data_IF_708144536824
#
_entry.id   IF_708144536824
#
_cell.length_a   1.000
_cell.length_b   1.000
_cell.length_c   1.000
_cell.angle_alpha   90.00
_cell.angle_beta   90.00
_cell.angle_gamma   90.00
#
_symmetry.space_group_name_H-M   'P 1'
#
loop_
_entity.id
_entity.type
_entity.pdbx_description
1 polymer ?
#
# COMPACT_ATOMS: atom_id res chain seq x y z
N UNK A 1 -24.44 -15.57 -39.00
CA UNK A 1 -23.45 -14.84 -39.64
C UNK A 1 -23.27 -13.61 -39.19
N UNK A 2 -22.33 -13.44 -38.89
CA UNK A 2 -21.15 -12.09 -38.67
C UNK A 2 -21.65 -10.62 -38.39
N UNK A 3 -20.93 -10.09 -37.27
CA UNK A 3 -20.21 -8.77 -36.91
C UNK A 3 -20.97 -7.53 -37.79
N UNK A 4 -20.62 -6.55 -37.14
CA UNK A 4 -19.66 -5.12 -36.91
C UNK A 4 -20.01 -4.14 -36.45
N UNK A 5 -19.13 -3.91 -35.43
CA UNK A 5 -19.00 -2.28 -34.97
C UNK A 5 -19.69 -1.99 -33.61
N UNK A 6 -18.66 -1.62 -31.99
CA UNK A 6 -17.45 -0.89 -32.52
C UNK A 6 -18.00 1.05 -32.01
N UNK A 7 -17.98 1.28 -31.09
CA UNK A 7 -17.86 3.08 -31.08
C UNK A 7 -17.22 3.12 -29.59
N UNK A 8 -15.53 3.43 -30.00
CA UNK A 8 -14.94 4.38 -28.78
C UNK A 8 -15.13 5.35 -28.95
N UNK A 9 -15.39 6.25 -28.33
CA UNK A 9 -14.73 7.85 -28.07
C UNK A 9 -14.38 8.58 -26.96
N UNK A 10 -13.51 8.39 -26.47
CA UNK A 10 -12.57 9.56 -25.86
C UNK A 10 -11.97 10.46 -26.99
N UNK A 11 -13.24 11.80 -26.18
CA UNK A 11 -11.73 13.63 -26.68
C UNK A 11 -12.61 14.21 -25.92
N UNK A 12 -11.38 14.88 -25.13
CA UNK A 12 -11.04 16.01 -24.13
C UNK A 12 -11.35 17.10 -24.56
N UNK A 13 -12.19 18.36 -24.10
CA UNK A 13 -11.51 20.06 -24.37
C UNK A 13 -12.83 20.03 -24.46
N UNK A 14 -13.46 21.46 -23.29
CA UNK A 14 -12.62 22.59 -23.44
C UNK A 14 -12.35 23.59 -22.14
N UNK A 15 -11.93 23.85 -21.54
CA UNK A 15 -12.09 25.65 -21.06
C UNK A 15 -12.19 25.63 -19.67
N UNK A 16 -11.36 26.46 -19.23
CA UNK A 16 -11.38 26.87 -17.63
C UNK A 16 -10.53 27.21 -16.81
N UNK A 17 -9.65 28.24 -17.35
CA UNK A 17 -8.98 29.40 -16.35
C UNK A 17 -7.32 28.69 -15.99
N UNK A 18 -6.50 29.91 -16.05
CA UNK A 18 -5.06 29.71 -16.30
C UNK A 18 -4.73 29.77 -14.91
N UNK A 19 -4.06 28.91 -14.69
CA UNK A 19 -3.12 28.61 -13.37
C UNK A 19 -1.71 28.41 -13.76
N UNK A 20 -0.76 29.51 -13.70
CA UNK A 20 0.76 29.36 -14.01
C UNK A 20 1.54 28.50 -13.34
N UNK A 21 2.54 27.74 -14.04
CA UNK A 21 3.33 26.64 -13.60
C UNK A 21 4.51 27.41 -13.00
N UNK A 22 4.46 27.96 -12.17
CA UNK A 22 5.77 28.71 -11.78
C UNK A 22 6.45 27.51 -10.69
N UNK A 23 7.68 27.40 -10.47
CA UNK A 23 8.14 26.66 -9.93
C UNK A 23 8.81 27.56 -8.66
N UNK A 24 8.45 26.50 -7.21
CA UNK A 24 8.78 27.22 -6.02
C UNK A 24 8.57 26.57 -5.02
N UNK A 25 8.83 25.93 -4.10
CA UNK A 25 8.70 25.83 -2.45
C UNK A 25 7.07 25.15 -1.74
N UNK A 26 8.13 24.81 -0.73
CA UNK A 26 6.55 24.06 -0.05
C UNK A 26 6.18 24.94 0.48
N UNK A 27 4.77 24.05 0.23
CA UNK A 27 3.31 24.49 0.83
C UNK A 27 2.31 23.19 1.17
N UNK A 28 2.24 23.62 2.73
CA UNK A 28 1.54 21.99 2.92
C UNK A 28 0.14 21.76 2.26
N UNK A 29 0.15 20.74 1.76
CA UNK A 29 -1.59 20.53 0.69
C UNK A 29 -2.49 19.54 2.14
N UNK A 30 -2.73 20.68 2.92
CA UNK A 30 -3.94 20.29 3.98
C UNK A 30 -5.31 21.28 3.55
N UNK A 31 -6.59 20.56 3.20
CA UNK A 31 -7.41 21.55 2.41
C UNK A 31 -8.04 20.93 1.67
N UNK A 32 -8.72 19.45 1.53
CA UNK A 32 -9.77 19.65 0.66
C UNK A 32 -11.16 18.99 1.52
N UNK A 33 -11.99 20.19 1.68
CA UNK A 33 -13.00 20.02 2.33
C UNK A 33 -13.78 19.65 1.44
N UNK A 34 -14.22 18.19 1.23
CA UNK A 34 -15.31 17.49 0.76
C UNK A 34 -16.16 16.56 1.72
N UNK A 35 -18.07 17.19 1.93
CA UNK A 35 -18.47 16.61 2.59
C UNK A 35 -18.30 15.17 1.80
N UNK A 36 -17.21 14.11 1.48
CA UNK A 36 -17.37 12.69 0.97
C UNK A 36 -17.73 12.43 2.42
N UNK A 37 -18.63 10.99 2.71
CA UNK A 37 -19.10 9.62 3.91
C UNK A 37 -17.31 9.46 4.09
N UNK A 38 -17.39 9.09 5.49
CA UNK A 38 -16.41 8.29 5.87
C UNK A 38 -15.81 6.73 5.00
N UNK A 39 -14.84 6.66 4.41
CA UNK A 39 -14.73 5.30 3.76
C UNK A 39 -14.40 4.38 5.07
N UNK A 40 -14.41 4.91 6.01
CA UNK A 40 -14.09 3.94 7.57
C UNK A 40 -15.33 3.37 7.96
N UNK A 41 -16.70 3.16 7.27
CA UNK A 41 -17.53 3.10 7.53
C UNK A 41 -18.24 1.75 7.01
N UNK A 42 -18.99 0.91 7.26
CA UNK A 42 -19.59 -0.35 6.38
C UNK A 42 -20.44 0.24 5.73
N UNK A 43 -19.99 -0.31 4.49
CA UNK A 43 -21.19 -0.18 2.98
C UNK A 43 -22.30 -0.20 3.31
N UNK A 44 -23.67 0.14 2.76
CA UNK A 44 -25.20 -0.12 2.59
C UNK A 44 -25.24 -1.48 2.20
N UNK A 45 -26.21 -2.41 2.78
CA UNK A 45 -26.85 -3.30 2.35
C UNK A 45 -25.51 -5.27 2.83
N UNK A 46 -24.81 -4.97 3.52
CA UNK A 46 -24.31 -6.33 4.24
C UNK A 46 -25.19 -6.85 4.98
N UNK A 47 -25.16 -8.02 4.59
CA UNK A 47 -25.54 -9.16 5.46
C UNK A 47 -25.24 -9.05 7.44
N UNK A 48 -25.91 -9.22 8.34
CA UNK A 48 -25.22 -9.15 9.61
C UNK A 48 -23.88 -10.11 9.72
N UNK A 49 -23.84 -10.83 9.31
CA UNK A 49 -22.37 -11.82 9.68
C UNK A 49 -21.26 -11.20 8.87
N UNK A 50 -21.57 -10.30 7.44
CA UNK A 50 -20.69 -9.59 6.51
C UNK A 50 -20.30 -8.04 7.98
N UNK A 51 -21.68 -7.56 8.46
CA UNK A 51 -21.41 -6.30 9.11
C UNK A 51 -20.35 -7.13 10.75
N UNK A 52 -20.83 -8.00 11.15
CA UNK A 52 -20.10 -8.54 12.39
C UNK A 52 -18.48 -9.04 11.60
N UNK A 53 -18.34 -9.09 10.62
CA UNK A 53 -16.68 -9.51 10.49
C UNK A 53 -16.24 -8.36 10.41
N UNK A 54 -17.02 -6.95 9.24
CA UNK A 54 -16.49 -5.67 9.04
C UNK A 54 -16.17 -4.83 10.65
N UNK A 55 -17.08 -5.38 11.74
CA UNK A 55 -16.41 -4.82 12.96
C UNK A 55 -15.48 -5.18 13.71
N UNK A 56 -15.49 -7.11 13.43
CA UNK A 56 -14.20 -8.02 14.26
C UNK A 56 -12.95 -7.05 13.78
N UNK A 57 -12.70 -6.73 12.43
CA UNK A 57 -11.99 -6.20 11.39
C UNK A 57 -10.91 -4.57 11.87
N UNK A 58 -12.30 -4.09 12.60
CA UNK A 58 -12.01 -2.61 12.78
C UNK A 58 -11.45 -2.57 14.06
N UNK A 59 -11.93 -3.52 14.91
CA UNK A 59 -11.25 -3.48 16.33
C UNK A 59 -9.73 -4.59 16.09
N UNK A 60 -9.69 -5.41 15.92
CA UNK A 60 -7.85 -5.85 15.30
C UNK A 60 -7.69 -4.74 14.76
N UNK A 61 -8.07 -3.86 13.87
CA UNK A 61 -7.06 -2.95 13.14
C UNK A 61 -6.66 -1.63 13.53
N UNK A 62 -7.49 -1.38 14.42
CA UNK A 62 -7.52 0.03 15.16
C UNK A 62 -6.79 -0.59 16.78
N UNK A 63 -6.91 -1.22 17.28
CA UNK A 63 -6.47 -1.75 18.54
C UNK A 63 -5.04 -1.11 18.27
N UNK A 64 -4.39 -0.91 19.79
CA UNK A 64 -2.80 -0.83 20.10
C UNK A 64 -2.44 -1.85 20.86
N UNK A 65 -1.39 -2.50 20.14
CA UNK A 65 -0.69 -4.05 20.73
C UNK A 65 0.40 -3.27 21.62
N UNK A 66 0.86 -4.19 22.66
CA UNK A 66 2.09 -4.21 23.08
C UNK A 66 3.11 -5.06 23.16
N UNK A 67 4.23 -4.67 22.90
CA UNK A 67 5.35 -5.84 22.56
C UNK A 67 5.04 -7.07 23.37
N UNK A 68 4.48 -7.46 24.32
CA UNK A 68 4.18 -8.76 25.28
C UNK A 68 2.89 -9.39 24.41
N UNK A 69 2.19 -9.11 23.46
CA UNK A 69 1.07 -9.28 22.98
C UNK A 69 1.67 -10.24 21.20
N UNK A 70 2.55 -10.48 21.34
CA UNK A 70 3.55 -11.09 20.05
C UNK A 70 3.45 -10.12 18.86
N UNK A 71 3.62 -8.98 18.74
CA UNK A 71 4.48 -8.15 17.81
C UNK A 71 6.50 -8.39 17.82
N UNK A 72 6.70 -9.15 19.20
CA UNK A 72 7.99 -9.23 18.92
C UNK A 72 8.52 -7.82 20.10
N UNK A 73 10.32 -7.96 19.89
CA UNK A 73 11.14 -7.02 20.22
C UNK A 73 11.09 -5.73 19.02
N UNK A 74 11.05 -6.14 17.95
CA UNK A 74 11.38 -5.38 16.69
C UNK A 74 10.17 -4.69 15.71
N UNK A 75 8.96 -4.57 16.73
CA UNK A 75 8.17 -3.88 16.04
C UNK A 75 8.06 -2.42 15.29
N UNK A 76 7.59 -2.01 14.22
CA UNK A 76 7.49 -1.13 13.56
C UNK A 76 6.38 0.08 13.78
N UNK A 77 5.65 -0.27 14.59
CA UNK A 77 4.08 0.49 14.58
C UNK A 77 3.67 -0.67 15.92
N UNK A 78 2.40 -0.27 17.02
CA UNK A 78 1.94 -0.37 17.96
C UNK A 78 0.12 -0.75 17.21
N UNK A 79 0.12 -0.29 15.80
CA UNK A 79 -1.54 -0.51 15.34
C UNK A 79 -1.18 -0.43 13.80
N UNK A 80 -2.37 -1.21 12.90
CA UNK A 80 -2.14 -0.74 11.94
C UNK A 80 -2.47 0.55 11.05
N UNK A 81 -3.29 0.92 12.10
CA UNK A 81 -3.88 2.59 11.91
C UNK A 81 -2.31 3.59 11.70
N UNK A 82 -1.78 3.28 12.21
CA UNK A 82 -0.35 3.98 12.39
C UNK A 82 -0.04 4.43 11.15
N UNK A 83 0.10 3.61 10.35
CA UNK A 83 0.38 4.01 9.23
C UNK A 83 -0.91 3.92 7.96
N UNK A 84 -1.86 3.57 8.53
CA UNK A 84 -3.17 3.47 7.55
C UNK A 84 -4.09 4.64 8.67
N UNK A 85 -4.05 5.73 8.05
CA UNK A 85 -5.16 6.62 9.11
C UNK A 85 -5.73 7.66 8.44
N UNK A 86 -5.20 7.89 7.34
CA UNK A 86 -5.45 9.00 6.37
C UNK A 86 -6.64 9.07 4.51
N UNK A 87 -8.04 9.46 4.78
CA UNK A 87 -8.09 10.76 5.62
C UNK A 87 -9.07 9.67 6.68
N UNK A 88 -9.44 8.57 7.08
CA UNK A 88 -9.73 7.55 7.77
C UNK A 88 -9.07 6.73 8.11
N UNK A 89 -9.20 6.02 8.93
CA UNK A 89 -8.93 4.43 9.63
C UNK A 89 -8.90 3.63 8.69
N UNK A 90 -7.50 2.98 7.80
CA UNK A 90 -8.17 2.38 6.45
C UNK A 90 -7.03 2.68 5.45
N UNK A 91 -7.15 4.04 6.03
CA UNK A 91 -6.49 5.15 4.36
C UNK A 91 -5.07 4.95 4.29
N UNK A 92 -4.98 5.81 3.76
CA UNK A 92 -3.31 5.95 3.38
C UNK A 92 -2.47 6.76 4.78
N UNK A 93 -1.21 7.02 4.59
CA UNK A 93 -0.20 7.70 5.84
C UNK A 93 -0.45 9.25 4.99
N UNK A 94 -0.09 9.82 6.05
CA UNK A 94 0.57 11.41 5.86
C UNK A 94 2.41 11.09 5.31
N UNK A 95 2.61 11.91 4.38
CA UNK A 95 3.77 11.66 4.41
C UNK A 95 5.19 11.65 5.06
N UNK A 96 5.05 11.68 6.48
CA UNK A 96 5.77 11.99 7.58
C UNK A 96 5.83 10.11 7.96
N UNK A 97 4.69 9.49 7.53
CA UNK A 97 4.80 8.04 7.56
C UNK A 97 5.77 7.34 6.80
N UNK A 98 6.01 7.32 6.27
CA UNK A 98 6.60 6.92 4.68
C UNK A 98 7.56 6.09 5.41
N UNK A 99 7.98 5.25 4.54
CA UNK A 99 8.84 3.84 5.55
C UNK A 99 9.90 3.57 4.37
N UNK A 100 10.75 3.10 4.13
CA UNK A 100 11.95 2.75 3.10
C UNK A 100 12.05 1.14 3.38
N UNK A 101 12.30 0.46 2.11
CA UNK A 101 12.58 -1.09 1.95
C UNK A 101 14.00 -0.67 1.09
N UNK A 102 14.96 -1.46 1.86
CA UNK A 102 16.18 -1.39 1.77
C UNK A 102 17.09 -2.27 1.95
N UNK A 103 17.56 -2.70 0.85
CA UNK A 103 18.38 -4.09 0.70
C UNK A 103 19.66 -4.28 0.47
N UNK A 104 20.89 -4.79 0.85
CA UNK A 104 22.33 -5.14 0.17
C UNK A 104 21.76 -5.46 -1.30
N UNK A 105 22.71 -4.79 -2.37
CA UNK A 105 22.56 -5.56 -3.57
C UNK A 105 22.46 -4.13 -4.39
N UNK A 106 21.87 -4.73 -5.76
CA UNK A 106 20.82 -4.02 -6.92
C UNK A 106 19.83 -3.81 -6.55
N UNK A 107 19.31 -2.52 -7.07
CA UNK A 107 17.77 -2.52 -7.47
C UNK A 107 16.86 -3.97 -7.69
N UNK A 108 16.10 -4.37 -6.58
CA UNK A 108 15.18 -5.44 -6.57
C UNK A 108 15.86 -6.75 -5.74
N UNK A 109 17.40 -5.83 -5.17
CA UNK A 109 17.51 -6.68 -4.14
C UNK A 109 16.33 -7.24 -2.44
N UNK A 110 16.45 -8.42 -2.04
CA UNK A 110 15.53 -8.42 -0.71
C UNK A 110 16.45 -8.56 0.48
N UNK A 111 17.72 -8.68 0.64
CA UNK A 111 18.78 -8.95 1.54
C UNK A 111 18.68 -7.95 2.73
N UNK A 112 17.80 -7.91 3.76
CA UNK A 112 17.96 -6.86 5.05
C UNK A 112 19.42 -6.46 5.41
N UNK A 113 19.85 -5.67 5.48
CA UNK A 113 20.89 -4.94 6.44
C UNK A 113 21.21 -5.80 7.63
N UNK A 114 22.49 -6.15 7.59
CA UNK A 114 22.82 -6.93 9.31
C UNK A 114 22.44 -6.14 9.81
N UNK A 115 21.27 -6.48 10.67
CA UNK A 115 21.11 -5.92 12.06
C UNK A 115 19.36 -5.54 12.32
N UNK A 116 19.19 -5.04 11.09
CA UNK A 116 17.72 -4.88 10.79
C UNK A 116 16.85 -6.45 10.80
N UNK A 117 15.93 -6.14 11.64
CA UNK A 117 14.80 -7.11 11.54
C UNK A 117 14.23 -7.05 9.71
N UNK A 118 14.37 -6.83 9.03
CA UNK A 118 13.46 -6.75 8.12
C UNK A 118 14.33 -5.53 7.21
N UNK A 119 14.02 -5.60 5.42
CA UNK A 119 14.45 -4.81 4.34
C UNK A 119 13.34 -3.60 5.19
N UNK A 120 12.62 -3.62 5.88
CA UNK A 120 11.61 -1.93 5.83
C UNK A 120 12.00 -1.49 7.04
N UNK A 121 12.19 -0.44 7.04
CA UNK A 121 13.20 0.51 7.94
C UNK A 121 11.93 1.55 7.78
N UNK A 122 11.46 2.16 9.00
CA UNK A 122 10.62 3.24 9.03
C UNK A 122 11.25 4.40 9.38
N UNK A 123 11.00 5.71 8.49
CA UNK A 123 10.99 6.97 8.46
C UNK A 123 10.81 7.54 9.89
N UNK A 124 10.00 7.23 11.11
CA UNK A 124 9.68 7.84 12.16
C UNK A 124 10.45 6.67 13.17
N UNK A 125 10.71 7.66 14.60
CA UNK A 125 11.02 6.57 15.62
C UNK A 125 12.35 7.32 16.07
N UNK A 126 12.45 6.73 17.50
CA UNK A 126 13.75 6.73 18.08
C UNK A 126 14.44 5.85 18.69
N UNK A 127 15.15 5.68 17.79
CA UNK A 127 16.91 4.57 18.34
C UNK A 127 16.69 3.58 19.06
N UNK A 128 15.86 2.01 18.93
CA UNK A 128 16.04 0.94 20.21
C UNK A 128 16.14 -0.11 18.75
N UNK A 129 16.34 -0.03 17.49
CA UNK A 129 16.09 -1.08 17.22
C UNK A 129 17.01 -1.27 15.52
N UNK A 130 18.04 -0.37 15.43
CA UNK A 130 18.86 -0.09 14.76
C UNK A 130 20.74 -0.12 15.08
N UNK A 131 20.99 -1.65 14.72
CA UNK A 131 22.47 -2.12 15.08
C UNK A 131 23.03 -1.13 13.93
N UNK A 132 22.81 -1.15 12.59
CA UNK A 132 23.69 -0.15 11.92
C UNK A 132 23.69 1.61 12.46
N UNK A 133 24.82 2.19 12.10
CA UNK A 133 24.95 3.51 12.29
C UNK A 133 24.40 4.14 11.83
N UNK A 134 22.82 4.34 11.78
CA UNK A 134 21.43 5.28 11.67
C UNK A 134 21.53 5.90 12.47
N UNK A 135 22.40 7.24 12.21
CA UNK A 135 22.34 8.71 12.64
C UNK A 135 21.37 9.14 12.30
N UNK A 136 20.73 9.68 13.55
CA UNK A 136 20.10 10.58 13.55
C UNK A 136 20.10 12.47 13.86
N UNK A 137 21.88 12.26 13.72
CA UNK A 137 22.45 13.86 14.16
C UNK A 137 21.52 14.75 13.32
N UNK A 138 20.95 15.65 14.35
CA UNK A 138 20.00 17.34 13.27
C UNK A 138 18.81 16.33 12.97
N UNK A 139 18.63 15.74 13.80
CA UNK A 139 17.15 15.19 13.21
C UNK A 139 16.49 14.46 11.99
N UNK A 140 17.28 14.12 11.16
CA UNK A 140 17.75 13.16 10.05
C UNK A 140 18.00 12.09 9.63
N UNK A 141 16.89 11.34 9.01
CA UNK A 141 17.09 9.69 9.35
C UNK A 141 18.10 9.38 7.73
N UNK A 142 19.35 8.79 7.71
CA UNK A 142 20.41 8.24 6.95
C UNK A 142 20.94 7.11 6.60
N UNK A 143 20.17 6.38 5.38
CA UNK A 143 20.27 5.10 5.07
C UNK A 143 21.97 4.97 4.29
N UNK A 144 22.70 4.10 4.88
CA UNK A 144 24.22 4.00 4.14
C UNK A 144 23.77 3.80 2.28
N UNK A 145 24.40 4.17 1.51
CA UNK A 145 24.41 3.95 0.27
C UNK A 145 25.46 2.30 -0.14
N UNK A 146 26.13 1.78 1.19
CA UNK A 146 26.97 0.67 0.86
C UNK A 146 26.25 0.22 2.32
N UNK A 147 26.80 -1.22 1.90
CA UNK A 147 27.31 -1.89 3.08
C UNK A 147 28.47 -2.94 3.14
N UNK A 148 29.05 -3.21 3.67
CA UNK A 148 30.62 -3.72 3.22
C UNK A 148 31.16 -4.27 2.07
N UNK A 149 30.64 -2.95 1.23
CA UNK A 149 31.44 -2.59 -0.15
C UNK A 149 30.17 -3.38 -1.04
N UNK A 150 28.79 -3.82 -0.71
CA UNK A 150 27.72 -3.82 -1.77
C UNK A 150 26.95 -2.49 -1.48
N UNK A 151 26.50 -2.23 -2.85
CA UNK A 151 25.38 -1.10 -2.95
C UNK A 151 24.05 -1.40 -2.02
N UNK A 152 23.91 -0.21 -1.45
CA UNK A 152 22.20 -0.22 -0.74
C UNK A 152 21.47 0.21 -1.90
N UNK A 153 20.18 -0.85 -2.50
CA UNK A 153 18.87 -0.36 -2.85
C UNK A 153 17.98 0.28 -2.17
N UNK A 154 17.35 1.36 -2.39
CA UNK A 154 16.81 2.16 -1.43
C UNK A 154 15.64 2.81 -2.25
N UNK A 155 13.83 2.11 -1.25
CA UNK A 155 12.43 2.81 -2.48
C UNK A 155 11.50 3.08 -1.37
N UNK A 156 11.65 4.30 -0.89
CA UNK A 156 10.47 5.12 -0.05
C UNK A 156 8.85 4.80 -0.90
N UNK A 157 8.40 4.53 0.37
CA UNK A 157 7.07 3.96 -0.04
C UNK A 157 5.95 4.62 1.33
N UNK A 158 5.02 4.66 0.84
CA UNK A 158 3.85 5.13 1.75
C UNK A 158 2.99 4.07 1.97
N UNK A 159 2.05 4.06 2.48
CA UNK A 159 0.95 3.25 3.05
C UNK A 159 -0.16 2.95 2.35
N UNK A 160 -0.68 1.95 1.40
CA UNK A 160 -1.57 1.57 0.83
C UNK A 160 -2.69 1.84 1.31
N UNK A 161 -4.15 2.53 1.06
CA UNK A 161 -5.22 2.72 1.47
C UNK A 161 -5.84 0.85 1.22
N UNK A 162 -6.43 0.69 2.60
CA UNK A 162 -6.75 -0.75 2.72
C UNK A 162 -8.26 -0.99 2.45
N UNK A 163 -8.96 0.18 1.76
CA UNK A 163 -10.29 0.36 1.86
C UNK A 163 -11.01 -0.81 0.59
N UNK A 164 -11.73 -1.47 0.87
CA UNK A 164 -12.47 -2.20 0.19
C UNK A 164 -11.51 -3.63 -0.29
N UNK A 165 -10.53 -3.87 0.11
CA UNK A 165 -9.74 -4.74 -0.33
C UNK A 165 -10.03 -5.90 -0.14
N UNK A 166 -10.87 -6.17 1.37
CA UNK A 166 -12.00 -7.43 1.88
C UNK A 166 -12.94 -7.54 0.41
N UNK A 167 -13.20 -6.98 -0.43
CA UNK A 167 -14.08 -7.57 -1.27
C UNK A 167 -13.30 -8.24 -2.37
N UNK A 168 -12.53 -8.21 -2.31
CA UNK A 168 -11.65 -8.71 -3.65
C UNK A 168 -11.76 -10.53 -3.24
N UNK A 169 -12.12 -10.96 -1.83
CA UNK A 169 -12.90 -12.08 -1.52
C UNK A 169 -13.83 -12.62 -1.91
N UNK A 170 -14.59 -11.55 -2.09
CA UNK A 170 -15.60 -12.13 -3.22
C UNK A 170 -16.42 -12.45 -4.31
N UNK A 171 -14.90 -12.38 -5.17
CA UNK A 171 -14.65 -12.72 -6.71
C UNK A 171 -14.79 -13.95 -6.53
N UNK A 172 -15.65 -14.85 -7.13
CA UNK A 172 -15.34 -16.26 -6.64
C UNK A 172 -14.22 -16.94 -7.67
N UNK A 173 -13.38 -17.82 -7.51
CA UNK A 173 -12.67 -18.45 -8.16
C UNK A 173 -12.97 -18.63 -9.40
N UNK A 174 -14.14 -19.22 -10.13
CA UNK A 174 -15.00 -19.61 -10.98
C UNK A 174 -14.70 -18.55 -12.10
N UNK A 175 -15.39 -17.19 -11.19
CA UNK A 175 -14.83 -15.97 -11.92
C UNK A 175 -14.06 -15.28 -12.39
N UNK A 176 -12.64 -15.86 -11.62
CA UNK A 176 -11.07 -15.59 -12.05
C UNK A 176 -11.30 -16.50 -13.15
N UNK A 177 -11.48 -18.22 -13.35
CA UNK A 177 -10.61 -18.85 -14.50
C UNK A 177 -11.25 -18.56 -15.62
N UNK A 178 -12.48 -17.86 -15.57
CA UNK A 178 -13.61 -17.65 -16.50
C UNK A 178 -12.96 -16.37 -16.98
N UNK A 179 -12.64 -15.69 -16.53
CA UNK A 179 -12.14 -14.09 -17.09
C UNK A 179 -10.33 -13.64 -17.17
N UNK A 180 -9.78 -15.18 -17.07
CA UNK A 180 -8.69 -15.38 -17.41
C UNK A 180 -8.22 -15.35 -18.85
N UNK A 181 -7.45 -14.19 -19.27
CA UNK A 181 -7.37 -13.96 -21.02
C UNK A 181 -5.45 -14.07 -21.25
N UNK A 182 -5.08 -15.01 -21.07
CA UNK A 182 -3.33 -15.17 -21.46
C UNK A 182 -2.77 -14.65 -22.56
N UNK A 183 -3.18 -14.50 -23.56
CA UNK A 183 -3.16 -14.27 -25.29
C UNK A 183 -3.65 -13.57 -25.94
N UNK A 184 -4.61 -12.59 -24.73
CA UNK A 184 -5.49 -11.13 -25.39
C UNK A 184 -6.26 -11.67 -26.28
N UNK A 185 -7.17 -13.14 -26.15
CA UNK A 185 -8.40 -13.76 -27.30
C UNK A 185 -9.40 -12.58 -27.56
N UNK A 186 -9.50 -11.64 -26.54
CA UNK A 186 -10.90 -10.74 -27.11
C UNK A 186 -10.67 -9.20 -27.84
N UNK A 187 -9.07 -9.53 -27.88
CA UNK A 187 -7.73 -8.23 -28.93
C UNK A 187 -8.45 -6.86 -27.97
N UNK A 188 -8.52 -7.20 -26.42
CA UNK A 188 -8.98 -5.44 -26.18
C UNK A 188 -7.43 -4.77 -25.73
N UNK A 189 -6.44 -6.02 -25.56
CA UNK A 189 -4.98 -5.14 -25.19
C UNK A 189 -4.97 -5.63 -23.61
N UNK A 190 -5.66 -6.53 -22.81
CA UNK A 190 -5.39 -6.27 -22.20
C UNK A 190 -5.14 -8.37 -21.68
N UNK A 191 -3.95 -8.60 -21.28
CA UNK A 191 -3.89 -9.73 -20.73
C UNK A 191 -3.85 -10.06 -19.22
N UNK A 192 -3.93 -11.41 -18.85
CA UNK A 192 -4.30 -11.92 -17.55
C UNK A 192 -4.36 -13.46 -17.06
N UNK A 193 -3.17 -13.62 -16.52
CA UNK A 193 -3.34 -15.15 -15.53
C UNK A 193 -3.69 -15.33 -14.12
N UNK A 194 -4.03 -16.19 -14.19
CA UNK A 194 -4.43 -16.35 -12.50
C UNK A 194 -3.29 -17.07 -11.64
N UNK A 195 -2.73 -17.33 -10.80
CA UNK A 195 -1.82 -17.37 -9.67
C UNK A 195 -2.59 -18.47 -8.93
N UNK A 196 -1.94 -19.63 -8.43
CA UNK A 196 -2.31 -20.30 -7.61
C UNK A 196 -1.20 -20.12 -6.12
N UNK A 197 -1.71 -20.16 -4.97
CA UNK A 197 -0.95 -20.17 -3.68
C UNK A 197 -1.43 -21.15 -2.85
N UNK A 198 -0.13 -21.95 -2.39
CA UNK A 198 -0.83 -23.69 -2.05
C UNK A 198 -1.66 -24.50 -2.44
N UNK A 199 -2.13 -24.43 -3.54
CA UNK A 199 -3.43 -25.29 -4.22
C UNK A 199 -4.52 -24.53 -4.41
N UNK A 200 -4.68 -23.36 -3.64
CA UNK A 200 -5.99 -22.55 -3.78
C UNK A 200 -5.93 -21.22 -4.73
N UNK A 201 -6.68 -20.27 -5.06
CA UNK A 201 -6.78 -19.50 -6.28
C UNK A 201 -5.86 -18.59 -4.93
N UNK A 202 -4.81 -17.63 -5.91
CA UNK A 202 -3.80 -16.78 -4.85
C UNK A 202 -4.49 -15.49 -5.34
N UNK A 203 -5.36 -14.66 -4.58
CA UNK A 203 -6.36 -13.28 -4.86
C UNK A 203 -4.94 -12.18 -3.81
N UNK A 204 -3.95 -12.21 -3.09
CA UNK A 204 -3.18 -11.27 -3.03
C UNK A 204 -1.76 -11.76 -3.28
N UNK A 205 -1.00 -10.97 -3.80
CA UNK A 205 0.54 -11.21 -4.38
C UNK A 205 1.15 -11.50 -2.93
N UNK A 206 2.89 -12.51 -3.14
CA UNK A 206 3.79 -12.93 -2.28
C UNK A 206 4.22 -11.12 -2.75
N UNK A 207 4.84 -10.96 -1.95
CA UNK A 207 6.30 -9.44 -2.38
C UNK A 207 7.60 -9.75 -1.71
#
# INVERSE_FOLDING_TARGET
MRWSRCLVWSVCLAVGTLGSCGGGNGGNGGGGGGSGASMAVPRAGLSMAQLEAFERGREVFTRDFKPSEGLGPLYNATSCRSCHSTPDPGGSAPRYRNFFLTAIGPAGSQFAIPGLPSVVVPNFGSGVHAIANFSLEGGRFRIPTEFFGAPVATAQRNALATFGVGLFETVSDATILSNADPDDADNDGISGRFNLDNGTMGRFGVK
#
